data_IF_658218816173
#
_entry.id   IF_658218816173
#
_cell.length_a   1.000
_cell.length_b   1.000
_cell.length_c   1.000
_cell.angle_alpha   90.00
_cell.angle_beta   90.00
_cell.angle_gamma   90.00
#
_symmetry.space_group_name_H-M   'P 1'
#
loop_
_entity.id
_entity.type
_entity.pdbx_description
1 polymer ?
#
# COMPACT_ATOMS: atom_id res chain seq x y z
N UNK A 1 5.32 16.84 39.16
CA UNK A 1 3.69 16.27 39.14
C UNK A 1 3.49 15.46 37.96
N UNK A 2 2.38 14.69 38.32
CA UNK A 2 1.92 13.74 37.25
C UNK A 2 0.88 14.37 36.54
N UNK A 3 1.15 14.12 35.18
CA UNK A 3 0.27 14.81 33.57
C UNK A 3 -0.78 14.88 33.89
N UNK A 4 -1.40 13.33 35.00
CA UNK A 4 -2.78 13.69 35.36
C UNK A 4 -3.74 15.03 35.82
N UNK A 5 -2.37 15.69 36.63
CA UNK A 5 -2.92 16.77 37.74
C UNK A 5 -2.53 18.19 37.21
N UNK A 6 -3.43 19.37 36.89
CA UNK A 6 -3.44 20.43 36.46
C UNK A 6 -4.03 21.13 37.36
N UNK A 7 -3.28 22.13 37.66
CA UNK A 7 -4.14 23.03 38.57
C UNK A 7 -5.09 24.26 38.00
N UNK A 8 -6.34 24.63 38.55
CA UNK A 8 -7.58 25.51 38.75
C UNK A 8 -7.27 26.82 38.42
N UNK A 9 -6.40 27.04 39.29
CA UNK A 9 -6.23 28.78 38.75
C UNK A 9 -4.72 29.17 37.97
N UNK A 10 -4.70 29.81 37.20
CA UNK A 10 -3.50 29.99 36.09
C UNK A 10 -2.28 30.63 36.33
N UNK A 11 -1.89 31.04 38.06
CA UNK A 11 -1.26 31.21 38.05
C UNK A 11 0.15 30.72 39.10
N UNK A 12 0.67 30.85 38.11
CA UNK A 12 2.13 30.38 38.00
C UNK A 12 2.88 30.75 40.06
N UNK A 13 3.24 29.99 40.72
CA UNK A 13 4.66 29.69 41.46
C UNK A 13 4.96 28.03 42.01
N UNK A 14 5.81 27.46 41.44
CA UNK A 14 6.63 26.12 42.18
C UNK A 14 7.20 26.48 43.84
N UNK A 15 7.36 27.59 43.51
CA UNK A 15 8.24 28.56 44.64
C UNK A 15 7.16 28.63 45.70
N UNK A 16 6.28 29.26 45.26
CA UNK A 16 5.50 29.32 46.64
C UNK A 16 4.94 28.74 46.93
N UNK A 17 4.71 27.27 46.70
CA UNK A 17 4.14 25.82 47.33
C UNK A 17 4.89 25.03 48.33
N UNK A 18 6.01 25.15 47.78
CA UNK A 18 6.92 24.42 48.38
C UNK A 18 7.02 25.52 49.92
N UNK A 19 6.90 26.88 50.17
CA UNK A 19 6.90 27.49 50.87
C UNK A 19 5.81 27.17 52.15
N UNK A 20 4.79 26.50 51.78
CA UNK A 20 3.56 26.55 52.23
C UNK A 20 3.79 24.91 52.79
N UNK A 21 4.98 24.58 53.92
CA UNK A 21 4.58 23.96 55.47
C UNK A 21 3.61 24.70 55.89
N UNK A 22 2.51 23.86 56.51
CA UNK A 22 1.85 22.41 56.79
C UNK A 22 0.68 22.29 56.34
N UNK A 23 0.82 20.68 56.73
CA UNK A 23 -0.74 19.59 56.43
C UNK A 23 -1.75 20.25 56.67
N UNK A 24 -2.07 21.36 56.76
CA UNK A 24 -3.59 21.74 57.06
C UNK A 24 -4.33 22.52 55.86
N UNK A 25 -3.39 23.15 54.96
CA UNK A 25 -4.24 24.10 54.10
C UNK A 25 -4.70 23.00 52.74
N UNK A 26 -4.04 22.04 52.65
CA UNK A 26 -4.33 21.65 51.04
C UNK A 26 -5.91 21.02 51.14
N UNK A 27 -6.30 20.58 52.04
CA UNK A 27 -8.03 19.88 51.94
C UNK A 27 -8.96 20.73 51.00
N UNK A 28 -9.02 22.03 51.16
CA UNK A 28 -9.91 22.64 50.11
C UNK A 28 -9.45 23.24 49.20
N UNK A 29 -8.08 23.12 48.27
CA UNK A 29 -7.58 22.45 46.95
C UNK A 29 -8.58 22.00 46.11
N UNK A 30 -8.78 22.74 45.00
CA UNK A 30 -8.97 21.75 44.08
C UNK A 30 -8.43 21.78 42.75
N UNK A 31 -8.31 20.57 42.29
CA UNK A 31 -7.40 20.03 40.68
C UNK A 31 -7.98 20.40 39.85
N UNK A 32 -7.54 20.23 38.25
CA UNK A 32 -8.58 19.34 37.50
C UNK A 32 -8.00 18.13 37.59
N UNK A 33 -8.36 16.85 37.81
CA UNK A 33 -8.05 15.18 37.59
C UNK A 33 -8.22 14.88 36.41
N UNK A 34 -7.38 14.81 35.65
CA UNK A 34 -7.64 13.99 34.15
C UNK A 34 -7.44 12.21 34.01
N UNK A 35 -8.52 11.48 33.87
CA UNK A 35 -8.39 10.06 34.28
C UNK A 35 -7.60 9.10 33.03
N UNK A 36 -6.59 8.30 33.85
CA UNK A 36 -5.83 8.00 32.99
C UNK A 36 -5.99 7.15 32.16
N UNK A 37 -7.75 6.58 32.05
CA UNK A 37 -8.20 5.62 31.21
C UNK A 37 -9.01 5.93 29.83
N UNK A 38 -9.89 6.65 30.95
CA UNK A 38 -11.34 7.08 29.94
C UNK A 38 -10.54 8.36 28.71
N UNK A 39 -9.74 9.23 30.39
CA UNK A 39 -9.76 10.64 29.59
C UNK A 39 -10.36 11.46 30.51
N UNK A 40 -11.61 10.88 30.78
CA UNK A 40 -12.36 12.42 31.63
C UNK A 40 -11.58 13.23 32.68
N UNK A 41 -11.94 14.22 32.30
CA UNK A 41 -11.62 15.61 33.41
C UNK A 41 -12.48 15.57 34.78
N UNK A 42 -12.10 15.48 35.78
CA UNK A 42 -13.02 16.40 37.05
C UNK A 42 -12.22 17.34 37.85
N UNK A 43 -13.40 18.05 38.66
CA UNK A 43 -12.36 18.66 39.77
C UNK A 43 -12.82 18.02 41.28
N UNK A 44 -11.48 18.18 41.70
CA UNK A 44 -11.19 17.29 42.84
C UNK A 44 -10.49 17.47 43.68
N UNK A 45 -10.45 17.33 45.07
CA UNK A 45 -9.70 17.85 46.30
C UNK A 45 -8.25 16.57 45.77
N UNK A 46 -6.87 16.69 46.89
CA UNK A 46 -5.98 16.12 46.25
C UNK A 46 -6.31 14.61 47.40
N UNK A 47 -6.62 15.02 48.59
CA UNK A 47 -7.24 13.60 48.96
C UNK A 47 -8.10 12.70 48.23
N UNK A 48 -9.06 13.19 47.23
CA UNK A 48 -9.99 12.25 46.45
C UNK A 48 -9.68 11.35 45.16
N UNK A 49 -8.28 11.69 45.03
CA UNK A 49 -7.53 11.22 43.96
C UNK A 49 -6.64 9.67 44.35
N UNK A 50 -7.47 8.93 43.77
CA UNK A 50 -7.16 7.42 44.03
C UNK A 50 -5.24 7.29 43.17
N UNK A 51 -4.11 6.48 43.76
CA UNK A 51 -2.59 6.43 43.59
C UNK A 51 -2.76 5.94 41.90
N UNK A 52 -3.82 5.37 41.31
CA UNK A 52 -3.71 4.75 40.06
C UNK A 52 -4.19 5.59 39.17
N UNK A 53 -4.60 7.42 39.51
CA UNK A 53 -5.20 8.38 38.98
C UNK A 53 -6.45 7.84 37.85
N UNK A 54 -7.71 7.20 38.52
CA UNK A 54 -8.88 6.68 37.58
C UNK A 54 -9.65 7.58 38.13
N UNK A 55 -10.77 7.55 37.40
CA UNK A 55 -11.78 8.57 37.59
C UNK A 55 -12.72 7.04 38.75
N UNK A 56 -14.18 7.34 39.43
CA UNK A 56 -14.66 6.45 40.37
C UNK A 56 -15.69 5.80 38.99
N UNK A 57 -15.88 5.73 38.34
CA UNK A 57 -16.66 4.99 37.43
C UNK A 57 -15.39 3.58 36.68
N UNK A 58 -14.17 4.17 36.18
CA UNK A 58 -13.00 3.44 35.94
C UNK A 58 -12.83 2.49 37.05
N UNK A 59 -12.52 3.29 38.18
CA UNK A 59 -12.16 2.39 39.47
C UNK A 59 -13.40 1.12 39.70
N UNK A 60 -13.91 1.71 39.53
CA UNK A 60 -15.50 0.48 39.78
C UNK A 60 -15.52 -0.79 38.97
N UNK A 61 -15.41 -0.36 37.23
CA UNK A 61 -15.00 -1.28 36.17
C UNK A 61 -14.40 -2.10 36.59
N UNK A 62 -12.91 -1.67 36.49
CA UNK A 62 -11.85 -2.94 37.18
C UNK A 62 -12.05 -3.94 38.64
N UNK A 63 -12.87 -2.89 39.32
CA UNK A 63 -12.62 -3.71 40.12
C UNK A 63 -14.14 -4.83 40.25
N UNK A 64 -15.41 -4.64 39.34
CA UNK A 64 -16.10 -5.29 39.32
C UNK A 64 -15.57 -6.42 38.10
N UNK A 65 -15.45 -6.66 37.16
CA UNK A 65 -14.33 -7.00 35.91
C UNK A 65 -13.73 -7.98 36.67
N UNK A 66 -14.08 -8.75 38.57
CA UNK A 66 -13.13 -9.68 38.86
C UNK A 66 -13.23 -10.85 38.02
N UNK A 67 -14.19 -11.16 37.55
CA UNK A 67 -14.21 -12.54 36.91
C UNK A 67 -14.07 -13.17 35.18
N UNK A 68 -13.18 -11.83 35.26
CA UNK A 68 -12.52 -12.18 33.71
C UNK A 68 -11.17 -11.54 33.50
N UNK A 69 -10.40 -12.86 33.37
CA UNK A 69 -8.94 -12.57 33.38
C UNK A 69 -8.19 -11.70 31.60
N UNK A 70 -9.22 -11.94 31.10
CA UNK A 70 -8.87 -11.04 29.65
C UNK A 70 -9.33 -9.43 29.69
N UNK A 71 -10.04 -9.19 30.24
CA UNK A 71 -10.72 -7.82 30.53
C UNK A 71 -9.83 -6.87 31.68
N UNK A 72 -9.21 -7.96 32.19
CA UNK A 72 -7.98 -7.50 33.57
C UNK A 72 -6.84 -7.19 33.33
N UNK A 73 -6.33 -8.14 32.30
CA UNK A 73 -5.40 -8.13 31.49
C UNK A 73 -5.06 -6.84 30.82
N UNK A 74 -6.39 -6.43 29.42
CA UNK A 74 -6.65 -5.28 28.89
C UNK A 74 -6.49 -4.05 29.73
N UNK A 75 -7.01 -4.06 30.53
CA UNK A 75 -6.80 -2.49 31.57
C UNK A 75 -5.74 -2.13 32.75
N UNK A 76 -5.14 -3.16 33.05
CA UNK A 76 -3.62 -3.41 33.24
C UNK A 76 -3.03 -2.71 32.31
N UNK A 77 -2.70 -3.63 30.97
CA UNK A 77 -2.08 -2.98 30.00
C UNK A 77 -2.52 -1.03 29.45
N UNK A 78 -3.70 -0.96 29.59
CA UNK A 78 -4.14 0.40 29.69
C UNK A 78 -3.68 1.45 30.30
N UNK A 79 -3.49 1.15 31.67
CA UNK A 79 -3.27 1.63 32.62
C UNK A 79 -2.24 1.96 33.30
N UNK A 80 -1.02 0.85 32.36
CA UNK A 80 0.67 0.92 32.77
C UNK A 80 1.03 1.45 30.99
N UNK A 81 0.31 0.84 29.89
CA UNK A 81 1.02 1.63 28.96
C UNK A 81 0.53 2.43 27.80
N UNK A 82 -0.98 2.58 28.79
CA UNK A 82 -1.90 3.25 27.45
C UNK A 82 -2.24 2.30 26.67
N UNK A 83 -1.86 1.24 26.46
CA UNK A 83 -2.75 0.91 25.10
C UNK A 83 -2.88 -0.97 25.44
N UNK A 84 -4.25 -1.86 24.76
CA UNK A 84 -4.98 -2.59 25.23
C UNK A 84 -4.48 -4.10 25.20
N UNK A 85 -3.04 -3.76 24.64
CA UNK A 85 -2.09 -5.61 24.33
C UNK A 85 -0.61 -4.51 24.79
N UNK A 86 -0.12 -5.20 25.48
CA UNK A 86 1.43 -4.62 25.55
C UNK A 86 2.24 -5.37 24.55
N UNK A 87 2.20 -5.84 23.64
CA UNK A 87 2.95 -6.13 22.41
C UNK A 87 2.91 -4.60 21.62
N UNK A 88 1.46 -3.97 21.45
CA UNK A 88 1.37 -2.85 20.58
C UNK A 88 2.19 -1.34 21.77
N UNK A 89 2.54 -1.84 22.75
CA UNK A 89 3.53 -0.02 23.36
C UNK A 89 4.44 -0.81 22.81
N UNK A 90 4.86 1.01 22.48
CA UNK A 90 6.53 1.25 21.92
C UNK A 90 7.61 0.95 22.40
N UNK A 91 7.44 1.02 23.88
CA UNK A 91 8.66 0.81 24.60
C UNK A 91 8.75 -0.74 24.86
N UNK A 92 7.68 -1.34 25.04
CA UNK A 92 8.19 -3.07 24.77
C UNK A 92 8.42 -3.55 23.62
N UNK A 93 8.22 -2.90 22.61
CA UNK A 93 8.87 -3.13 20.77
C UNK A 93 10.20 -2.97 21.00
N UNK A 94 10.70 -1.61 21.57
CA UNK A 94 12.43 -1.43 21.61
C UNK A 94 13.07 -2.37 22.71
N UNK A 95 12.40 -2.72 23.61
CA UNK A 95 12.97 -3.80 24.81
C UNK A 95 13.45 -5.06 23.91
N UNK A 96 12.05 -5.51 23.58
CA UNK A 96 12.44 -6.69 22.78
C UNK A 96 13.42 -6.32 21.26
N UNK A 97 13.38 -5.62 20.51
CA UNK A 97 14.12 -5.38 19.87
C UNK A 97 15.66 -5.53 20.15
N UNK A 98 15.93 -4.83 21.57
CA UNK A 98 17.68 -4.49 21.96
C UNK A 98 17.75 -5.90 22.21
N UNK A 99 16.70 -6.52 23.17
CA UNK A 99 17.13 -7.81 23.36
C UNK A 99 16.90 -9.16 22.71
N UNK A 100 16.53 -9.07 21.10
CA UNK A 100 17.05 -10.05 20.17
C UNK A 100 18.53 -9.33 19.78
N UNK A 101 18.89 -7.97 19.62
CA UNK A 101 20.02 -7.85 18.62
C UNK A 101 21.13 -8.40 20.28
N UNK A 102 20.78 -8.32 21.22
CA UNK A 102 21.96 -8.12 21.97
C UNK A 102 22.30 -9.80 22.16
N UNK A 103 20.97 -10.67 21.87
CA UNK A 103 21.07 -12.09 22.11
C UNK A 103 21.48 -13.47 20.59
N UNK A 104 21.37 -12.45 19.83
CA UNK A 104 21.21 -12.80 18.48
C UNK A 104 22.02 -11.82 17.39
N UNK A 105 21.81 -11.16 17.43
CA UNK A 105 22.18 -10.06 16.54
C UNK A 105 21.46 -9.42 15.43
N UNK A 106 19.89 -10.09 15.58
CA UNK A 106 19.14 -9.90 14.66
C UNK A 106 18.25 -8.91 15.49
N UNK A 107 17.29 -7.75 15.32
CA UNK A 107 15.85 -7.26 15.88
C UNK A 107 14.61 -8.71 15.62
N UNK A 108 14.80 -8.79 14.45
CA UNK A 108 14.09 -10.26 14.12
C UNK A 108 14.01 -11.34 13.63
N UNK A 109 14.21 -11.84 15.27
CA UNK A 109 14.71 -13.69 15.01
C UNK A 109 14.55 -14.57 13.78
N UNK A 110 13.34 -14.43 13.62
CA UNK A 110 12.30 -15.23 12.67
C UNK A 110 13.00 -14.96 10.93
N UNK A 111 13.79 -14.17 10.91
CA UNK A 111 14.62 -13.93 9.49
C UNK A 111 16.53 -14.87 10.01
N UNK A 112 16.24 -15.78 11.15
CA UNK A 112 17.57 -15.97 10.90
C UNK A 112 17.04 -17.48 11.09
N UNK A 113 17.96 -18.34 10.20
CA UNK A 113 17.85 -19.23 9.32
C UNK A 113 17.88 -20.85 10.37
N UNK A 114 18.35 -20.58 11.72
CA UNK A 114 18.21 -21.39 12.77
C UNK A 114 16.60 -21.53 13.00
N UNK A 115 15.68 -20.21 13.20
CA UNK A 115 14.70 -19.97 13.51
C UNK A 115 13.34 -20.94 12.61
N UNK A 116 14.20 -20.01 11.13
CA UNK A 116 13.32 -20.92 9.79
C UNK A 116 13.12 -22.38 10.20
N UNK A 117 14.50 -22.78 10.68
CA UNK A 117 14.60 -24.54 10.15
C UNK A 117 13.31 -24.78 11.54
N UNK A 118 13.62 -24.38 12.86
CA UNK A 118 13.03 -25.31 13.61
C UNK A 118 11.52 -24.94 13.32
N UNK A 119 11.16 -24.18 13.04
CA UNK A 119 9.93 -23.79 12.26
C UNK A 119 9.35 -25.15 11.14
N UNK A 120 10.70 -24.88 10.10
CA UNK A 120 9.93 -25.93 9.38
C UNK A 120 9.76 -27.22 9.93
N UNK A 121 10.81 -27.74 10.62
CA UNK A 121 10.54 -28.70 11.19
C UNK A 121 9.46 -28.97 12.32
N UNK A 122 9.06 -28.15 13.00
CA UNK A 122 7.95 -28.59 13.86
C UNK A 122 6.61 -28.58 13.09
N UNK A 123 6.42 -28.24 11.83
CA UNK A 123 5.25 -28.45 10.54
C UNK A 123 5.37 -29.96 10.01
N UNK A 124 6.86 -30.07 9.63
CA UNK A 124 7.33 -31.65 9.62
C UNK A 124 6.40 -32.65 10.08
N UNK A 125 7.02 -32.04 11.39
CA UNK A 125 6.92 -33.52 12.48
C UNK A 125 5.13 -33.28 12.83
N UNK A 126 4.31 -32.28 12.82
CA UNK A 126 3.24 -32.04 13.41
C UNK A 126 2.00 -32.74 12.05
N UNK A 127 2.37 -32.39 10.73
CA UNK A 127 1.73 -31.92 9.67
C UNK A 127 2.29 -33.01 7.86
N UNK A 128 3.35 -33.59 8.53
CA UNK A 128 4.19 -34.29 7.74
C UNK A 128 4.79 -33.07 6.27
N UNK A 129 4.41 -31.96 6.49
CA UNK A 129 4.78 -30.79 5.72
C UNK A 129 5.95 -29.47 6.05
N UNK A 130 7.13 -29.67 5.84
CA UNK A 130 7.79 -28.47 6.23
C UNK A 130 6.93 -26.95 6.38
N UNK A 131 6.04 -27.07 4.82
CA UNK A 131 5.71 -25.71 4.36
C UNK A 131 4.23 -25.51 4.63
N UNK A 132 3.84 -26.33 5.63
CA UNK A 132 2.45 -26.68 5.91
C UNK A 132 1.64 -25.34 6.20
N UNK A 133 0.12 -25.12 5.55
CA UNK A 133 -0.46 -23.90 5.77
C UNK A 133 -2.20 -24.15 5.91
N UNK A 134 -2.48 -23.82 6.70
CA UNK A 134 -3.88 -24.33 6.80
C UNK A 134 -4.58 -23.22 5.81
N UNK A 135 -4.87 -23.84 4.76
CA UNK A 135 -6.31 -22.91 4.05
C UNK A 135 -7.66 -23.15 4.58
N UNK A 136 -8.09 -24.10 5.15
CA UNK A 136 -9.49 -24.64 5.21
C UNK A 136 -9.75 -23.34 6.94
N UNK A 137 -9.10 -23.39 7.66
CA UNK A 137 -8.80 -22.48 8.75
C UNK A 137 -8.80 -20.99 8.50
N UNK A 138 -7.94 -20.74 7.38
CA UNK A 138 -7.72 -19.09 6.84
C UNK A 138 -8.94 -18.51 6.03
N UNK A 139 -9.88 -19.39 5.29
CA UNK A 139 -11.21 -19.62 4.73
C UNK A 139 -12.22 -19.64 5.83
N UNK A 140 -12.59 -20.11 6.77
CA UNK A 140 -13.49 -19.96 7.42
C UNK A 140 -12.97 -18.83 8.65
N UNK A 141 -12.07 -18.67 8.92
CA UNK A 141 -11.64 -17.13 9.20
C UNK A 141 -11.90 -15.97 8.71
N UNK A 142 -11.67 -15.62 7.51
CA UNK A 142 -12.25 -14.82 6.93
C UNK A 142 -13.76 -14.66 6.26
N UNK A 143 -14.22 -16.00 6.05
CA UNK A 143 -16.10 -16.18 6.32
C UNK A 143 -16.65 -15.58 7.49
N UNK A 144 -16.20 -15.94 8.72
CA UNK A 144 -16.57 -15.96 10.25
C UNK A 144 -16.52 -14.07 10.26
N UNK A 145 -15.03 -13.57 10.00
CA UNK A 145 -14.88 -12.47 9.74
C UNK A 145 -15.43 -10.78 8.63
N UNK A 146 -15.48 -11.57 7.83
CA UNK A 146 -15.92 -10.38 6.39
C UNK A 146 -16.88 -11.65 5.83
N UNK A 147 -17.52 -11.78 5.86
CA UNK A 147 -18.69 -13.28 5.39
C UNK A 147 -18.28 -13.97 3.91
N UNK A 148 -17.13 -13.43 3.74
CA UNK A 148 -16.10 -13.89 2.83
C UNK A 148 -14.74 -14.84 2.39
N UNK A 149 -14.69 -15.97 1.63
CA UNK A 149 -13.81 -16.81 1.88
C UNK A 149 -12.01 -16.39 1.69
N UNK A 150 -11.99 -15.26 1.37
CA UNK A 150 -11.21 -14.12 0.71
C UNK A 150 -10.96 -12.65 1.17
N UNK A 151 -10.61 -12.07 1.85
CA UNK A 151 -10.67 -10.79 2.35
C UNK A 151 -10.50 -9.87 0.65
N UNK A 152 -9.54 -10.16 -0.24
CA UNK A 152 -9.63 -9.84 -1.62
C UNK A 152 -11.06 -9.05 -2.07
N UNK A 153 -12.12 -10.40 -1.60
CA UNK A 153 -13.44 -10.31 -2.04
C UNK A 153 -14.44 -8.92 -1.19
N UNK A 154 -13.87 -8.13 -0.44
CA UNK A 154 -14.47 -7.43 0.49
C UNK A 154 -14.87 -6.47 -0.79
N UNK A 155 -16.02 -5.61 -0.43
CA UNK A 155 -16.42 -4.37 -0.91
C UNK A 155 -14.90 -3.38 -0.93
N UNK A 156 -14.79 -3.57 0.68
CA UNK A 156 -14.19 -2.42 1.10
C UNK A 156 -12.27 -2.69 0.21
N UNK A 157 -12.24 -3.86 -0.30
CA UNK A 157 -10.57 -4.45 -0.78
C UNK A 157 -10.85 -3.93 -2.55
N UNK A 158 -11.96 -4.26 -2.48
CA UNK A 158 -12.25 -3.92 -4.53
C UNK A 158 -12.06 -2.08 -4.54
N UNK A 159 -13.10 -1.18 -3.02
CA UNK A 159 -12.61 -0.17 -3.62
C UNK A 159 -11.63 0.81 -3.05
N UNK A 160 -10.68 0.06 -2.75
CA UNK A 160 -8.87 0.35 -2.51
C UNK A 160 -8.18 0.07 -3.69
N UNK A 161 -8.47 -1.11 -4.95
CA UNK A 161 -8.18 -1.26 -5.47
C UNK A 161 -8.49 -0.49 -6.60
N UNK A 162 -9.69 -0.13 -7.16
CA UNK A 162 -10.26 0.81 -8.21
C UNK A 162 -9.62 1.77 -7.83
N UNK A 163 -10.01 2.47 -6.59
CA UNK A 163 -8.94 3.91 -6.09
C UNK A 163 -7.83 4.19 -6.62
N UNK A 164 -6.98 2.90 -6.10
CA UNK A 164 -5.72 3.00 -7.08
C UNK A 164 -5.81 3.00 -8.41
N UNK A 165 -6.26 2.47 -8.75
CA UNK A 165 -6.40 2.51 -10.68
C UNK A 165 -6.61 3.45 -11.17
N UNK A 166 -7.90 4.08 -10.97
CA UNK A 166 -8.43 5.72 -10.76
C UNK A 166 -7.08 6.68 -10.92
N UNK A 167 -6.79 6.61 -9.78
CA UNK A 167 -5.52 7.31 -9.24
C UNK A 167 -3.98 7.25 -10.26
N UNK A 168 -4.18 6.25 -10.74
CA UNK A 168 -2.62 5.97 -11.19
C UNK A 168 -3.19 6.29 -13.39
N UNK A 169 -4.08 5.97 -13.62
CA UNK A 169 -4.84 5.36 -14.73
C UNK A 169 -5.77 6.35 -15.43
N UNK A 170 -6.28 6.97 -14.60
CA UNK A 170 -7.81 7.68 -14.71
C UNK A 170 -9.02 7.06 -15.23
N UNK A 171 -8.88 5.87 -15.14
CA UNK A 171 -9.69 4.93 -16.22
C UNK A 171 -9.92 3.72 -14.98
N UNK A 172 -11.07 3.04 -15.08
CA UNK A 172 -11.37 1.96 -14.06
C UNK A 172 -11.65 0.79 -14.83
N UNK A 173 -11.49 -0.51 -14.65
CA UNK A 173 -11.71 -1.90 -15.21
C UNK A 173 -10.92 -2.01 -16.37
N UNK A 174 -9.91 -1.20 -16.71
CA UNK A 174 -9.16 -1.55 -17.82
C UNK A 174 -7.50 -1.92 -17.39
N UNK A 175 -7.40 -3.17 -17.73
CA UNK A 175 -5.40 -3.75 -17.78
C UNK A 175 -4.97 -3.36 -18.77
N UNK A 176 -4.75 -1.72 -18.78
CA UNK A 176 -3.76 -1.28 -19.32
C UNK A 176 -2.91 -1.38 -19.17
N UNK A 177 -1.64 -1.67 -20.05
CA UNK A 177 -0.03 -1.65 -20.26
C UNK A 177 0.91 -0.55 -18.91
N UNK A 178 1.15 -0.92 -18.47
CA UNK A 178 1.97 0.24 -17.42
C UNK A 178 2.89 0.56 -18.99
N UNK A 179 3.35 0.29 -19.77
CA UNK A 179 4.24 0.41 -20.73
C UNK A 179 3.77 1.91 -21.71
N UNK A 180 2.46 1.23 -22.63
CA UNK A 180 1.47 1.83 -22.82
C UNK A 180 1.37 3.40 -22.01
N UNK A 181 1.08 3.42 -21.03
CA UNK A 181 0.66 4.65 -20.06
C UNK A 181 2.11 5.59 -19.97
N UNK A 182 3.12 4.83 -19.91
CA UNK A 182 4.88 5.49 -20.08
C UNK A 182 4.76 6.25 -21.44
N UNK A 183 4.71 5.40 -22.34
CA UNK A 183 4.74 6.00 -23.76
C UNK A 183 3.63 7.19 -23.75
N UNK A 184 2.43 6.95 -23.70
CA UNK A 184 1.47 7.97 -24.26
C UNK A 184 1.95 9.14 -23.12
N UNK A 185 2.66 9.02 -21.70
CA UNK A 185 2.75 10.29 -20.58
C UNK A 185 3.74 10.72 -21.22
N UNK A 186 4.89 10.24 -22.05
CA UNK A 186 5.92 10.82 -22.88
C UNK A 186 5.78 11.34 -23.70
N UNK A 187 5.12 11.18 -25.05
CA UNK A 187 4.25 11.88 -26.09
C UNK A 187 3.70 12.58 -25.65
N UNK A 188 2.49 12.92 -25.09
CA UNK A 188 2.08 13.61 -24.57
C UNK A 188 2.88 15.24 -23.59
N UNK A 189 4.23 14.70 -23.43
CA UNK A 189 4.71 15.86 -22.85
C UNK A 189 5.48 16.74 -23.63
N UNK A 190 5.96 15.97 -25.47
CA UNK A 190 6.90 16.55 -26.35
C UNK A 190 5.93 16.96 -27.18
N UNK A 191 4.41 16.22 -27.33
CA UNK A 191 4.20 16.22 -28.73
C UNK A 191 2.69 17.27 -28.31
N UNK A 192 2.96 18.93 -28.82
CA UNK A 192 1.60 19.52 -28.58
C UNK A 192 0.78 19.71 -29.91
N UNK A 193 -0.35 19.13 -29.65
CA UNK A 193 -1.71 18.79 -31.08
C UNK A 193 -2.49 17.87 -30.07
N UNK A 194 -3.57 17.51 -31.06
CA UNK A 194 -4.81 16.31 -30.81
C UNK A 194 -4.23 14.82 -30.83
N UNK A 195 -3.94 14.43 -29.28
CA UNK A 195 -3.77 13.08 -28.93
C UNK A 195 -4.72 12.20 -28.45
N UNK A 196 -5.00 10.78 -29.50
CA UNK A 196 -6.42 10.04 -29.56
C UNK A 196 -5.59 8.63 -28.88
N UNK A 197 -6.21 8.21 -27.66
CA UNK A 197 -5.84 6.89 -27.18
C UNK A 197 -6.66 5.34 -27.74
N UNK A 198 -6.23 4.96 -27.91
CA UNK A 198 -7.11 3.48 -28.35
C UNK A 198 -8.40 3.80 -29.64
N UNK A 199 -7.68 4.20 -30.14
CA UNK A 199 -8.44 4.69 -31.56
C UNK A 199 -8.78 3.08 -32.08
N UNK A 200 -10.34 3.19 -32.24
CA UNK A 200 -10.68 1.78 -32.95
C UNK A 200 -11.56 2.05 -34.53
N UNK A 201 -11.67 3.87 -34.11
CA UNK A 201 -12.40 4.44 -35.83
C UNK A 201 -12.07 3.98 -36.64
N UNK A 202 -10.93 4.29 -37.12
CA UNK A 202 -10.00 4.29 -38.16
C UNK A 202 -9.75 2.93 -38.92
N UNK A 203 -8.89 2.06 -38.01
CA UNK A 203 -8.93 0.46 -38.63
C UNK A 203 -9.76 -0.46 -38.70
N UNK A 204 -10.91 0.29 -38.91
CA UNK A 204 -12.27 -0.64 -38.74
C UNK A 204 -12.70 -2.01 -38.05
N UNK A 205 -12.37 -1.21 -36.60
CA UNK A 205 -12.16 -2.13 -35.04
C UNK A 205 -11.10 -2.69 -34.79
N UNK A 206 -9.59 -2.14 -35.44
CA UNK A 206 -8.21 -2.38 -34.66
C UNK A 206 -8.31 -1.44 -34.49
N UNK A 207 -7.81 -1.54 -33.10
CA UNK A 207 -7.12 -0.54 -32.02
C UNK A 207 -5.91 0.09 -32.25
N UNK A 208 -5.35 1.15 -32.27
CA UNK A 208 -3.92 1.88 -32.36
C UNK A 208 -4.07 2.55 -30.81
N UNK A 209 -3.03 1.85 -30.36
CA UNK A 209 -2.50 2.73 -28.98
C UNK A 209 -2.57 4.02 -28.60
N UNK A 210 -1.82 5.00 -29.17
CA UNK A 210 -1.68 6.21 -29.90
C UNK A 210 -1.73 6.79 -31.19
N UNK A 211 -2.44 7.69 -31.70
CA UNK A 211 -2.90 8.34 -32.82
C UNK A 211 -2.31 9.69 -32.40
N UNK A 212 -1.81 10.83 -33.51
CA UNK A 212 -1.64 11.79 -33.49
C UNK A 212 -2.26 12.16 -34.71
N UNK A 213 -3.86 12.07 -35.32
CA UNK A 213 -4.02 12.37 -36.51
C UNK A 213 -3.39 13.97 -36.97
N UNK A 214 -2.97 15.47 -36.24
CA UNK A 214 -2.18 16.83 -37.15
C UNK A 214 -1.30 15.91 -38.07
N UNK A 215 -0.54 14.83 -37.79
CA UNK A 215 0.76 14.73 -38.21
C UNK A 215 0.44 12.92 -38.88
N UNK A 216 -0.48 12.59 -39.24
CA UNK A 216 -0.80 11.00 -39.52
C UNK A 216 0.46 10.05 -38.62
N UNK A 217 0.07 10.02 -37.41
CA UNK A 217 1.58 9.22 -37.19
C UNK A 217 0.59 8.61 -36.04
N UNK A 218 0.90 7.45 -35.54
CA UNK A 218 0.32 6.64 -35.03
C UNK A 218 1.92 5.52 -33.72
N UNK A 219 1.20 4.66 -32.83
CA UNK A 219 1.91 4.00 -32.08
C UNK A 219 1.49 3.39 -31.24
N UNK A 220 1.99 2.06 -31.43
CA UNK A 220 1.71 0.84 -30.90
C UNK A 220 2.59 0.22 -29.81
N UNK A 221 2.14 -0.20 -28.42
CA UNK A 221 3.24 -0.40 -27.58
C UNK A 221 2.95 -2.38 -27.59
N UNK A 222 4.25 -2.57 -28.37
CA UNK A 222 4.59 -4.26 -28.61
C UNK A 222 4.75 -4.92 -27.66
N UNK A 223 3.66 -5.62 -26.41
CA UNK A 223 4.31 -6.67 -25.39
C UNK A 223 5.50 -7.58 -25.86
N UNK A 224 6.47 -8.09 -25.13
CA UNK A 224 7.29 -9.11 -25.93
C UNK A 224 6.63 -10.10 -25.96
N UNK A 225 5.86 -10.96 -25.24
CA UNK A 225 5.16 -12.11 -25.09
C UNK A 225 4.03 -12.17 -26.55
N UNK A 226 2.93 -10.77 -26.08
CA UNK A 226 1.93 -11.11 -26.64
C UNK A 226 1.69 -11.03 -28.35
N UNK A 227 3.53 -10.41 -28.80
CA UNK A 227 3.59 -9.70 -30.40
C UNK A 227 4.66 -10.52 -30.66
N UNK A 228 4.84 -11.53 -29.58
CA UNK A 228 6.21 -12.72 -30.38
C UNK A 228 6.99 -12.39 -30.72
N UNK A 229 8.12 -11.03 -30.18
CA UNK A 229 8.85 -10.69 -30.81
C UNK A 229 9.92 -11.35 -30.89
N UNK A 230 10.80 -11.56 -32.25
CA UNK A 230 11.54 -12.58 -33.41
C UNK A 230 12.89 -12.61 -32.32
N UNK A 231 12.93 -12.14 -31.20
CA UNK A 231 14.26 -11.96 -30.58
C UNK A 231 14.28 -13.00 -29.75
N UNK A 232 13.57 -12.98 -28.80
CA UNK A 232 12.93 -14.36 -28.16
C UNK A 232 11.93 -15.35 -28.58
N UNK A 233 11.23 -15.20 -29.69
CA UNK A 233 10.07 -16.08 -30.01
C UNK A 233 10.64 -17.14 -31.77
N UNK A 234 11.17 -17.60 -31.76
CA UNK A 234 11.07 -18.46 -33.60
C UNK A 234 10.03 -19.59 -33.36
N UNK A 235 9.81 -19.83 -34.59
CA UNK A 235 9.48 -20.84 -35.37
C UNK A 235 9.90 -22.44 -35.67
N UNK A 236 10.50 -22.72 -34.55
CA UNK A 236 11.56 -24.24 -34.20
C UNK A 236 10.62 -24.97 -33.48
N UNK A 237 10.04 -24.02 -32.36
CA UNK A 237 8.94 -24.94 -31.53
C UNK A 237 7.56 -25.50 -32.16
N UNK A 238 7.40 -26.60 -32.78
CA UNK A 238 5.98 -26.96 -33.24
C UNK A 238 5.03 -26.94 -32.72
N UNK A 239 5.15 -27.16 -31.29
CA UNK A 239 3.36 -26.71 -30.53
C UNK A 239 3.21 -24.96 -30.42
N UNK A 240 3.93 -24.19 -30.91
CA UNK A 240 3.64 -22.80 -30.45
C UNK A 240 3.49 -22.13 -31.75
N UNK A 241 4.01 -22.60 -33.13
CA UNK A 241 3.73 -22.24 -34.04
C UNK A 241 2.43 -21.60 -34.94
N UNK A 242 1.62 -21.95 -34.52
CA UNK A 242 0.25 -21.19 -34.43
C UNK A 242 -0.08 -20.25 -34.04
N UNK A 243 0.25 -20.02 -32.70
CA UNK A 243 -0.21 -18.52 -32.03
C UNK A 243 1.03 -17.76 -33.11
N UNK A 244 2.91 -17.72 -32.93
CA UNK A 244 3.35 -17.26 -33.53
C UNK A 244 2.43 -16.56 -34.64
N UNK A 245 2.44 -17.46 -35.87
CA UNK A 245 2.24 -17.04 -37.44
C UNK A 245 1.05 -16.02 -36.79
N UNK A 246 -0.20 -16.49 -36.12
CA UNK A 246 -1.25 -15.54 -36.31
C UNK A 246 -0.93 -14.65 -35.96
N UNK A 247 -0.46 -14.19 -34.97
CA UNK A 247 0.20 -12.96 -34.02
C UNK A 247 0.95 -11.97 -35.17
N UNK A 248 2.09 -12.81 -35.99
CA UNK A 248 2.28 -11.96 -37.06
C UNK A 248 1.78 -11.62 -37.93
N UNK A 249 0.88 -12.27 -38.63
CA UNK A 249 -0.32 -11.66 -39.49
C UNK A 249 -0.48 -10.92 -38.79
N UNK A 250 -1.65 -10.76 -37.99
CA UNK A 250 -2.02 -10.01 -37.30
C UNK A 250 -1.47 -8.42 -37.56
N UNK A 251 -0.35 -8.41 -36.81
CA UNK A 251 0.47 -7.35 -36.48
C UNK A 251 0.75 -6.81 -38.49
N UNK A 252 1.22 -7.42 -39.12
CA UNK A 252 1.24 -6.56 -40.47
C UNK A 252 0.09 -6.75 -41.26
N UNK A 253 -1.17 -6.89 -40.93
CA UNK A 253 -2.49 -6.68 -41.32
C UNK A 253 -2.53 -4.97 -40.70
N UNK A 254 -1.90 -4.92 -39.81
CA UNK A 254 -2.38 -3.54 -39.48
C UNK A 254 -1.43 -2.31 -39.69
N UNK A 255 -0.53 -3.10 -39.72
CA UNK A 255 0.73 -2.05 -40.87
C UNK A 255 0.22 -1.61 -42.17
N UNK A 256 -0.17 -2.95 -42.45
CA UNK A 256 -0.69 -2.57 -44.18
C UNK A 256 -2.11 -1.72 -44.00
N UNK A 257 -3.32 -1.51 -43.01
CA UNK A 257 -4.37 -0.71 -42.94
C UNK A 257 -3.31 0.48 -42.56
N UNK A 258 -2.76 0.86 -41.95
CA UNK A 258 -1.96 2.28 -41.65
C UNK A 258 -1.20 2.50 -43.02
N UNK A 259 -0.38 1.92 -43.65
CA UNK A 259 -0.41 2.27 -44.94
C UNK A 259 -0.98 2.81 -46.09
N UNK A 260 -1.57 2.12 -46.16
CA UNK A 260 -2.80 2.43 -47.10
C UNK A 260 -3.70 3.38 -46.98
N UNK A 261 -3.99 4.21 -45.19
CA UNK A 261 -4.10 5.87 -45.00
C UNK A 261 -3.23 6.44 -44.90
N UNK A 262 -2.04 6.01 -45.46
CA UNK A 262 -0.94 7.02 -45.46
C UNK A 262 -0.34 7.32 -43.92
N UNK A 263 -0.84 6.36 -43.21
CA UNK A 263 -1.02 6.73 -41.11
C UNK A 263 0.93 6.13 -41.17
N UNK A 264 1.80 6.68 -40.67
CA UNK A 264 3.14 5.68 -40.17
C UNK A 264 2.82 5.21 -38.93
N UNK A 265 2.99 3.93 -38.63
CA UNK A 265 2.97 3.56 -37.69
C UNK A 265 3.99 3.03 -37.12
N UNK A 266 4.50 3.33 -35.90
CA UNK A 266 5.70 3.28 -35.13
C UNK A 266 5.48 2.36 -33.65
N UNK A 267 6.03 1.29 -33.78
CA UNK A 267 6.31 -0.09 -33.10
C UNK A 267 7.47 0.14 -32.03
N UNK A 268 6.70 0.45 -30.56
CA UNK A 268 7.26 0.59 -29.83
C UNK A 268 7.62 -0.75 -28.84
N UNK A 269 9.12 -1.42 -28.69
CA UNK A 269 8.58 -3.04 -28.54
C UNK A 269 9.45 -2.63 -27.27
N UNK A 270 8.35 -3.57 -26.00
CA UNK A 270 8.67 -3.40 -24.68
C UNK A 270 9.85 -3.87 -24.47
N UNK A 271 10.59 -4.67 -24.79
CA UNK A 271 12.17 -5.23 -24.50
C UNK A 271 12.51 -3.73 -24.39
N UNK A 272 12.76 -2.78 -25.85
CA UNK A 272 13.78 -1.88 -26.14
C UNK A 272 13.49 -0.72 -24.71
N UNK A 273 11.64 -0.87 -24.60
CA UNK A 273 11.69 0.28 -23.96
C UNK A 273 11.69 0.23 -22.46
N UNK A 274 11.75 -1.02 -21.61
CA UNK A 274 12.52 -1.60 -20.57
C UNK A 274 14.14 -1.35 -20.62
N UNK A 275 14.81 -1.82 -21.43
CA UNK A 275 16.42 -1.85 -21.43
C UNK A 275 16.67 -0.56 -21.90
N UNK A 276 16.05 0.15 -22.50
CA UNK A 276 16.88 1.33 -23.50
C UNK A 276 16.13 2.36 -23.71
N UNK A 277 15.23 2.86 -22.83
CA UNK A 277 14.32 3.57 -22.27
C UNK A 277 14.97 5.26 -22.98
N UNK A 278 15.79 5.01 -22.61
CA UNK A 278 16.41 6.36 -23.34
C UNK A 278 16.44 6.62 -24.60
N UNK A 279 16.99 5.80 -25.10
CA UNK A 279 17.11 5.42 -26.75
C UNK A 279 15.93 6.09 -27.26
N UNK A 280 15.27 4.63 -26.67
CA UNK A 280 13.82 4.74 -27.60
C UNK A 280 12.76 6.15 -27.49
N UNK A 281 13.02 7.21 -26.30
CA UNK A 281 12.15 8.58 -25.99
C UNK A 281 12.98 9.08 -27.63
N UNK A 282 14.48 9.36 -27.42
CA UNK A 282 14.98 9.70 -28.15
C UNK A 282 14.09 9.68 -29.85
N UNK A 283 14.69 8.02 -30.37
CA UNK A 283 14.29 7.66 -31.48
C UNK A 283 12.90 8.74 -31.39
N UNK A 284 11.84 8.23 -30.48
CA UNK A 284 10.36 8.94 -30.91
C UNK A 284 10.10 10.09 -31.08
N UNK A 285 10.89 10.89 -30.06
CA UNK A 285 10.87 12.62 -30.21
C UNK A 285 11.59 12.83 -31.63
N UNK A 286 12.28 12.23 -32.24
CA UNK A 286 13.14 12.63 -33.51
C UNK A 286 12.29 12.15 -34.77
N UNK A 287 11.54 11.04 -34.28
CA UNK A 287 10.28 11.44 -35.61
C UNK A 287 8.95 12.27 -35.27
N UNK A 288 8.85 12.53 -34.48
CA UNK A 288 7.55 13.01 -34.22
C UNK A 288 8.08 14.93 -34.72
N UNK A 289 9.21 15.15 -34.08
CA UNK A 289 10.10 16.40 -34.87
C UNK A 289 10.03 16.40 -36.01
N UNK A 290 10.60 15.23 -37.26
CA UNK A 290 10.63 15.35 -38.20
C UNK A 290 9.27 14.90 -39.00
N UNK A 291 8.03 14.43 -38.99
CA UNK A 291 6.76 15.00 -38.73
C UNK A 291 6.37 16.50 -38.78
N UNK A 292 6.48 16.68 -37.78
CA UNK A 292 6.08 18.83 -37.71
C UNK A 292 6.78 19.23 -38.86
N UNK A 293 8.13 19.35 -39.24
CA UNK A 293 8.86 19.98 -40.04
C UNK A 293 7.98 19.33 -41.26
N UNK A 294 7.62 18.26 -41.70
CA UNK A 294 7.32 18.03 -43.25
C UNK A 294 6.03 18.75 -43.16
N UNK A 295 4.92 18.89 -42.30
CA UNK A 295 3.65 19.72 -42.31
C UNK A 295 3.95 21.54 -42.12
N UNK A 296 4.90 21.44 -41.72
CA UNK A 296 5.22 23.10 -42.06
C UNK A 296 5.50 23.49 -43.00
N UNK A 297 6.23 22.36 -43.77
CA UNK A 297 6.86 22.82 -45.55
C UNK A 297 6.07 22.86 -46.42
N UNK A 298 4.81 22.28 -46.41
CA UNK A 298 3.63 22.50 -46.85
C UNK A 298 2.36 23.24 -46.33
#
# INVERSE_FOLDING_TARGET
MSNNILFINDSNDLNYYNSLKPHYKYKRLKFKFKCKLCGNISIKNLESINDEFLCNSCSCIIAFNQNNIQEKKKHTCLIKYGVNNVAKSNEIKEKIKNTNIKKYGSDCIFQLDEFKNKSKETKLIKYGNPYFVNHEKAKETCIKRYGVDNYAKTQECQDKINKTILERYGKSGIMISKGEIELYNYINSIYIGNIIRNNRDILKGRELDIYLPDIMLAFEYDGTYWHADPRFYNITNLNEQQRLKNNWVRDKEKDILCENLNIQLVRVKEYDWINNNEYEKLRIKEIIENKLLFKNNY
#
